data_IF_344900951800
#
_entry.id   IF_344900951800
#
_cell.length_a   1.000
_cell.length_b   1.000
_cell.length_c   1.000
_cell.angle_alpha   90.00
_cell.angle_beta   90.00
_cell.angle_gamma   90.00
#
_symmetry.space_group_name_H-M   'P 1'
#
loop_
_entity.id
_entity.type
_entity.pdbx_description
1 polymer ?
#
# COMPACT_ATOMS: atom_id res chain seq x y z
N UNK A 1 3.64 -24.89 -6.92
CA UNK A 1 4.32 -23.86 -8.23
C UNK A 1 4.05 -22.64 -6.85
N UNK A 2 5.31 -21.66 -6.37
CA UNK A 2 5.59 -20.97 -5.74
C UNK A 2 4.90 -20.13 -6.09
N UNK A 3 4.12 -19.25 -5.55
CA UNK A 3 3.47 -17.82 -6.21
C UNK A 3 4.26 -16.53 -6.59
N UNK A 4 3.67 -16.38 -7.58
CA UNK A 4 5.05 -14.86 -7.85
C UNK A 4 4.90 -13.90 -7.12
N UNK A 5 5.38 -13.15 -7.15
CA UNK A 5 5.28 -11.71 -6.04
C UNK A 5 6.38 -10.75 -6.77
N UNK A 6 5.36 -9.53 -6.96
CA UNK A 6 5.68 -8.66 -8.19
C UNK A 6 5.52 -7.28 -7.39
N UNK A 7 6.48 -6.27 -7.23
CA UNK A 7 6.35 -4.90 -6.30
C UNK A 7 6.55 -4.22 -7.56
N UNK A 8 5.57 -2.75 -8.00
CA UNK A 8 5.36 -2.06 -8.53
C UNK A 8 5.09 -0.74 -8.21
N UNK A 9 5.71 0.12 -9.09
CA UNK A 9 4.94 1.51 -8.11
C UNK A 9 3.49 1.56 -8.33
N UNK A 10 2.63 1.81 -7.35
CA UNK A 10 0.93 1.60 -8.25
C UNK A 10 0.27 3.29 -7.91
N UNK A 11 -0.66 2.93 -8.34
CA UNK A 11 -1.98 4.45 -7.98
C UNK A 11 -2.31 4.34 -6.73
N UNK A 12 -2.97 6.07 -6.24
CA UNK A 12 -3.88 5.85 -5.10
C UNK A 12 -5.20 4.67 -4.93
N UNK A 13 -5.56 4.07 -6.35
CA UNK A 13 -7.37 3.48 -6.15
C UNK A 13 -6.90 2.41 -5.94
N UNK A 14 -5.80 1.72 -6.45
CA UNK A 14 -5.73 0.51 -6.22
C UNK A 14 -5.10 0.11 -4.82
N UNK A 15 -3.84 1.08 -4.17
CA UNK A 15 -4.11 0.97 -2.00
C UNK A 15 -5.21 1.27 -1.79
N UNK A 16 -6.25 2.53 -1.91
CA UNK A 16 -7.33 2.41 -1.14
C UNK A 16 -8.00 1.69 -1.30
N UNK A 17 -8.03 0.69 -2.41
CA UNK A 17 -9.49 -0.33 -3.00
C UNK A 17 -8.92 -1.87 -1.95
N UNK A 18 -7.03 -2.06 -1.97
CA UNK A 18 -6.59 -2.92 -1.07
C UNK A 18 -7.24 -2.70 0.67
N UNK A 19 -6.64 -1.30 1.06
CA UNK A 19 -7.29 -0.60 2.33
C UNK A 19 -8.51 -1.07 2.90
N UNK A 20 -9.47 -0.80 1.97
CA UNK A 20 -11.09 -1.31 2.26
C UNK A 20 -11.53 -2.53 2.43
N UNK A 21 -10.25 -3.32 1.85
CA UNK A 21 -10.79 -4.69 2.39
C UNK A 21 -9.89 -5.33 3.44
N UNK A 22 -9.29 -4.34 4.06
CA UNK A 22 -8.31 -4.90 5.20
C UNK A 22 -9.20 -4.89 6.54
N UNK A 23 -9.49 -5.68 7.56
CA UNK A 23 -10.14 -5.46 8.75
C UNK A 23 -9.23 -4.58 9.32
N UNK A 24 -8.55 -4.32 9.59
CA UNK A 24 -7.53 -3.65 10.50
C UNK A 24 -8.00 -1.76 10.34
N UNK A 25 -8.69 -1.62 8.97
CA UNK A 25 -9.12 -0.29 8.61
C UNK A 25 -10.57 -0.08 9.07
N UNK A 26 -10.93 0.05 10.35
CA UNK A 26 -12.38 0.12 10.31
C UNK A 26 -13.04 1.97 9.97
N UNK A 27 -11.99 2.66 9.49
CA UNK A 27 -12.70 3.97 8.98
C UNK A 27 -11.19 3.85 7.75
N UNK A 28 -11.24 2.92 6.82
CA UNK A 28 -10.57 3.89 5.68
C UNK A 28 -10.38 5.07 5.23
N UNK A 29 -9.13 5.71 4.78
CA UNK A 29 -9.40 7.28 4.31
C UNK A 29 -9.87 7.09 2.77
N UNK A 30 -10.07 8.24 2.35
CA UNK A 30 -10.76 8.32 1.23
C UNK A 30 -9.66 8.66 0.02
N UNK A 31 -9.72 8.16 -1.01
CA UNK A 31 -9.34 8.85 -2.18
C UNK A 31 -8.12 10.64 -2.10
N UNK A 32 -9.64 11.60 -1.64
CA UNK A 32 -9.13 12.80 -1.67
C UNK A 32 -8.33 12.98 -0.42
N UNK A 33 -8.57 12.32 1.04
CA UNK A 33 -7.83 12.95 1.89
C UNK A 33 -6.25 12.20 1.57
N UNK A 34 -6.12 10.59 0.95
CA UNK A 34 -4.77 10.29 0.94
C UNK A 34 -4.20 11.18 -0.29
N UNK A 35 -4.66 11.79 -1.14
CA UNK A 35 -4.16 12.99 -2.03
C UNK A 35 -3.95 14.27 -1.24
N UNK A 36 -4.71 15.04 -0.48
CA UNK A 36 -4.48 16.29 -0.10
C UNK A 36 -2.91 16.29 1.03
N UNK A 37 -3.10 14.69 1.55
CA UNK A 37 -1.95 14.58 2.13
C UNK A 37 -0.65 13.98 1.43
N UNK A 38 -0.32 13.98 0.37
CA UNK A 38 0.86 13.55 -0.08
C UNK A 38 0.89 14.96 -1.45
N UNK A 39 -0.05 15.28 -1.89
CA UNK A 39 -0.09 16.55 -2.44
C UNK A 39 0.81 17.35 -2.36
N UNK A 40 1.72 17.67 -3.60
CA UNK A 40 2.61 18.57 -3.39
C UNK A 40 4.19 18.10 -2.63
N UNK A 41 4.46 16.65 -1.64
CA UNK A 41 5.19 16.53 -1.19
C UNK A 41 5.93 15.10 -2.20
N UNK A 42 7.13 14.76 -2.21
CA UNK A 42 7.89 14.04 -2.87
C UNK A 42 7.21 12.52 -1.80
N UNK A 43 6.53 11.48 -2.58
CA UNK A 43 6.20 10.16 -1.91
C UNK A 43 6.39 9.11 -2.76
N UNK A 44 5.95 7.54 -2.02
CA UNK A 44 6.29 6.06 -2.83
C UNK A 44 4.99 5.53 -2.15
N UNK A 45 4.42 5.19 -3.40
CA UNK A 45 3.23 4.62 -3.57
C UNK A 45 3.29 3.04 -4.27
N UNK A 46 3.51 1.67 -3.41
CA UNK A 46 4.10 0.44 -4.30
C UNK A 46 2.78 -0.05 -3.47
N UNK A 47 2.30 -1.07 -4.94
CA UNK A 47 1.69 -2.32 -4.93
C UNK A 47 2.25 -3.38 -5.10
N UNK A 48 1.67 -4.59 -4.08
CA UNK A 48 2.23 -5.79 -3.97
C UNK A 48 1.39 -6.43 -4.92
N UNK A 49 1.52 -6.93 -5.78
CA UNK A 49 0.70 -8.64 -6.84
C UNK A 49 1.55 -10.01 -6.79
N UNK A 50 0.23 -10.39 -6.31
CA UNK A 50 0.48 -12.24 -6.21
C UNK A 50 -0.45 -12.41 -7.37
N UNK A 51 0.70 -13.40 -8.53
CA UNK A 51 0.04 -13.95 -9.75
C UNK A 51 -1.05 -12.75 -10.06
N UNK A 52 -0.66 -11.82 -10.25
CA UNK A 52 -1.30 -10.58 -10.35
C UNK A 52 -2.88 -9.94 -10.43
N UNK A 53 -2.99 -10.45 -9.02
CA UNK A 53 -3.75 -9.97 -8.12
C UNK A 53 -3.22 -8.80 -7.19
N UNK A 54 -3.90 -7.47 -6.99
CA UNK A 54 -3.30 -6.94 -5.81
C UNK A 54 -3.45 -7.43 -4.42
N UNK A 55 -2.40 -7.44 -3.32
CA UNK A 55 -1.88 -8.35 -2.60
C UNK A 55 -2.08 -7.54 -1.05
N UNK A 56 -1.06 -6.53 -1.43
CA UNK A 56 -1.13 -5.28 -0.03
C UNK A 56 -0.58 -4.47 -0.83
N UNK A 57 -0.08 -2.95 0.04
CA UNK A 57 0.49 -2.09 -0.44
C UNK A 57 1.13 -1.36 0.59
N UNK A 58 1.82 -0.03 -0.21
CA UNK A 58 2.69 0.73 1.11
C UNK A 58 2.51 2.11 0.61
N UNK A 59 1.95 2.77 1.22
CA UNK A 59 2.18 4.79 0.66
C UNK A 59 3.06 5.52 2.05
N UNK A 60 3.93 5.84 1.43
CA UNK A 60 4.71 7.10 2.41
C UNK A 60 5.45 8.02 1.72
N UNK A 61 5.07 9.16 2.37
CA UNK A 61 5.48 10.67 1.69
C UNK A 61 6.42 11.43 2.95
N UNK A 62 7.22 12.22 2.04
CA UNK A 62 8.22 13.09 3.05
C UNK A 62 7.42 13.77 3.77
N UNK A 63 8.14 13.82 5.26
CA UNK A 63 7.95 15.12 6.26
C UNK A 63 8.31 15.46 7.25
N UNK A 64 8.92 16.95 7.00
CA UNK A 64 10.02 17.62 7.46
C UNK A 64 11.32 16.61 7.48
N UNK A 65 12.04 16.62 6.12
CA UNK A 65 12.76 15.82 5.43
C UNK A 65 13.17 14.67 5.87
N UNK A 66 12.28 13.76 6.88
CA UNK A 66 12.08 12.56 7.07
C UNK A 66 10.96 11.57 5.86
N UNK A 67 11.50 10.29 5.80
CA UNK A 67 10.55 9.67 4.89
C UNK A 67 9.10 9.04 5.94
N UNK A 68 7.72 9.48 6.03
CA UNK A 68 6.81 9.11 7.00
C UNK A 68 6.11 8.03 6.26
N UNK A 69 6.77 6.81 6.73
CA UNK A 69 5.72 5.62 6.49
C UNK A 69 4.24 5.47 6.76
N UNK A 70 3.10 5.64 6.34
CA UNK A 70 2.31 6.31 6.54
C UNK A 70 0.86 5.09 6.18
N UNK A 71 0.88 4.40 5.20
CA UNK A 71 -0.71 4.12 5.33
C UNK A 71 0.20 2.03 4.60
N UNK A 72 -0.09 1.34 4.83
CA UNK A 72 -0.10 -0.07 4.54
C UNK A 72 -0.65 -1.02 5.14
N UNK A 73 -0.52 -2.07 4.22
CA UNK A 73 -1.07 -3.74 4.74
C UNK A 73 -1.42 -4.28 3.55
N UNK A 74 -1.72 -5.79 4.05
CA UNK A 74 -1.89 -7.51 3.35
C UNK A 74 -2.78 -7.70 3.48
N UNK A 75 -3.90 -8.41 2.57
CA UNK A 75 -4.76 -8.69 2.95
C UNK A 75 -4.79 -9.86 3.38
N UNK A 76 -5.55 -10.61 4.44
CA UNK A 76 -5.27 -11.49 4.94
C UNK A 76 -5.06 -12.85 4.61
N UNK A 77 -5.47 -13.51 2.84
CA UNK A 77 -5.62 -14.59 1.93
C UNK A 77 -3.93 -14.49 1.59
N UNK A 78 -3.02 -13.24 1.94
CA UNK A 78 -1.71 -13.10 1.32
C UNK A 78 -0.47 -12.67 2.55
N UNK A 79 -1.22 -12.92 3.77
CA UNK A 79 -0.39 -12.68 4.83
C UNK A 79 0.88 -13.68 4.80
N UNK A 80 1.39 -13.92 5.16
CA UNK A 80 2.70 -14.78 5.98
C UNK A 80 3.67 -15.58 4.71
N UNK A 81 3.56 -14.69 3.22
CA UNK A 81 3.91 -14.64 2.53
C UNK A 81 5.13 -14.00 1.99
N UNK A 82 5.69 -12.96 2.86
CA UNK A 82 6.76 -12.08 3.03
C UNK A 82 6.19 -11.18 2.00
N UNK A 83 5.29 -10.69 1.78
CA UNK A 83 5.07 -9.61 1.29
C UNK A 83 5.39 -8.17 1.84
N UNK A 84 5.15 -8.02 3.06
CA UNK A 84 5.12 -6.48 3.99
C UNK A 84 6.83 -6.73 3.84
N UNK A 85 7.30 -7.43 3.82
CA UNK A 85 9.32 -7.22 4.08
C UNK A 85 9.58 -6.95 2.60
N UNK A 86 8.97 -7.40 1.51
CA UNK A 86 9.36 -6.70 -0.09
C UNK A 86 8.90 -5.43 -0.16
N UNK A 87 7.82 -5.09 0.40
CA UNK A 87 7.29 -3.89 0.59
C UNK A 87 8.02 -2.42 1.32
N UNK A 88 8.65 -3.16 2.73
CA UNK A 88 9.53 -2.19 2.93
C UNK A 88 10.73 -1.25 2.36
#
# INVERSE_FOLDING_TARGET
MPKNIKIIKGNIETSAQIMHQLPEFDSPYNIEEINNRINNVPHINLVAYVDKIPAGFKLGYEREGFFYSWLGGVLPKYRRMGIAKKLA
#
